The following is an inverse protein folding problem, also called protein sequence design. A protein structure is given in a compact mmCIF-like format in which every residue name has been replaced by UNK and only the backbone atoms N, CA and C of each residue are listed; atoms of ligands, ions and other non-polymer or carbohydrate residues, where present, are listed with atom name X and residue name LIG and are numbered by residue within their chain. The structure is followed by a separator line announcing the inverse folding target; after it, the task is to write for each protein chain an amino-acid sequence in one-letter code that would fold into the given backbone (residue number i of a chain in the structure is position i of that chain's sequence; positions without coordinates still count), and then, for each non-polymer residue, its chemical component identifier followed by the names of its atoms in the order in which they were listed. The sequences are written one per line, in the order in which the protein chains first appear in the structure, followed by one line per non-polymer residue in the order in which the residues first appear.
data_IF_509304523492
#
_entry.id   IF_509304523492
#
_cell.length_a   1.000
_cell.length_b   1.000
_cell.length_c   1.000
_cell.angle_alpha   90.00
_cell.angle_beta   90.00
_cell.angle_gamma   90.00
#
_symmetry.space_group_name_H-M   'P 1'
#
loop_
_entity.id
_entity.type
_entity.pdbx_description
1 polymer ?
#
# COMPACT_ATOMS: atom_id res chain seq x y z
N UNK A 1 20.46 -25.65 44.64
CA UNK A 1 19.38 -24.81 43.58
C UNK A 1 20.15 -24.53 42.41
N UNK A 2 21.91 -24.90 42.47
CA UNK A 2 22.98 -24.65 41.50
C UNK A 2 22.65 -25.37 39.96
N UNK A 3 21.92 -26.19 40.16
CA UNK A 3 21.89 -27.04 38.82
C UNK A 3 20.96 -25.52 37.75
N UNK A 4 20.01 -25.28 38.37
CA UNK A 4 18.94 -24.28 38.00
C UNK A 4 19.84 -23.27 37.31
N UNK A 5 20.67 -22.44 38.17
CA UNK A 5 21.85 -20.91 37.67
C UNK A 5 22.52 -21.86 36.64
N UNK A 6 23.20 -22.81 36.57
CA UNK A 6 24.28 -23.46 35.11
C UNK A 6 23.29 -23.88 33.93
N UNK A 7 22.00 -24.17 33.51
CA UNK A 7 21.44 -24.28 32.23
C UNK A 7 20.98 -23.24 32.67
N UNK A 8 20.87 -22.38 32.97
CA UNK A 8 20.18 -20.78 32.61
C UNK A 8 21.48 -19.84 31.74
N UNK A 9 22.63 -19.85 33.04
CA UNK A 9 24.04 -19.44 32.16
C UNK A 9 24.14 -20.06 31.33
N UNK A 10 24.17 -21.82 30.64
CA UNK A 10 24.61 -22.47 29.53
C UNK A 10 23.46 -21.62 28.37
N UNK A 11 22.38 -21.75 28.51
CA UNK A 11 21.25 -21.30 27.74
C UNK A 11 21.23 -19.66 27.38
N UNK A 12 22.23 -18.72 28.20
CA UNK A 12 22.29 -17.05 27.90
C UNK A 12 23.44 -17.27 26.88
N UNK A 13 24.49 -18.09 27.08
CA UNK A 13 25.82 -17.87 26.12
C UNK A 13 25.98 -18.56 25.04
N UNK A 14 24.73 -19.66 24.65
CA UNK A 14 24.49 -19.97 23.48
C UNK A 14 23.64 -19.28 22.81
N UNK A 15 22.75 -18.74 23.00
CA UNK A 15 21.56 -17.09 22.53
C UNK A 15 22.80 -16.21 21.76
N UNK A 16 23.69 -15.60 22.82
CA UNK A 16 24.36 -14.81 22.62
C UNK A 16 25.85 -15.05 21.36
N UNK A 17 26.00 -16.32 20.98
CA UNK A 17 27.04 -16.79 20.12
C UNK A 17 25.53 -16.65 18.68
N UNK A 18 24.78 -16.80 18.67
CA UNK A 18 23.82 -16.70 17.11
C UNK A 18 23.24 -15.25 17.18
N UNK A 19 22.59 -14.67 18.17
CA UNK A 19 22.87 -13.21 17.66
C UNK A 19 23.72 -12.33 17.46
N UNK A 20 24.91 -12.36 17.41
CA UNK A 20 26.12 -11.83 17.16
C UNK A 20 26.31 -11.89 15.06
N UNK A 21 25.88 -12.92 14.87
CA UNK A 21 26.33 -13.41 13.50
C UNK A 21 25.03 -12.59 12.23
N UNK A 22 23.97 -11.76 12.89
CA UNK A 22 22.94 -11.50 11.99
C UNK A 22 23.38 -10.16 12.19
N UNK A 23 23.62 -8.99 10.93
CA UNK A 23 23.02 -7.89 10.48
C UNK A 23 23.24 -6.40 11.78
N UNK A 24 24.23 -5.86 10.82
CA UNK A 24 23.64 -4.36 11.30
C UNK A 24 22.73 -3.35 10.12
N UNK A 25 21.44 -3.26 11.13
CA UNK A 25 20.29 -2.33 10.53
C UNK A 25 19.86 -1.75 12.09
N UNK A 26 19.73 -0.51 11.71
CA UNK A 26 19.12 0.11 12.51
C UNK A 26 18.00 -0.36 13.20
N UNK A 27 17.62 -0.36 14.74
CA UNK A 27 16.61 -1.14 15.35
C UNK A 27 14.70 -0.35 14.81
N UNK A 28 14.41 -1.22 13.58
CA UNK A 28 12.82 -0.89 14.15
C UNK A 28 11.90 -0.80 14.87
N UNK A 29 11.46 0.16 15.35
CA UNK A 29 10.73 -0.15 16.79
C UNK A 29 9.44 -0.54 15.92
N UNK A 30 9.28 -1.78 16.21
CA UNK A 30 7.84 -3.04 16.36
C UNK A 30 6.78 -2.07 16.84
N UNK A 31 6.21 -0.93 16.37
CA UNK A 31 5.09 -0.30 16.61
C UNK A 31 4.00 -0.85 15.52
N UNK A 32 4.19 -1.78 15.06
CA UNK A 32 3.40 -2.16 13.68
C UNK A 32 2.00 -3.35 14.37
N UNK A 33 1.31 -2.82 15.02
CA UNK A 33 -0.02 -3.21 14.91
C UNK A 33 -0.61 -3.94 13.83
N UNK A 34 -0.85 -5.44 13.67
CA UNK A 34 -1.05 -5.84 12.64
C UNK A 34 -2.61 -5.21 12.09
N UNK A 35 -2.48 -4.84 10.64
CA UNK A 35 -3.17 -3.94 9.83
C UNK A 35 -4.49 -5.20 9.87
N UNK A 36 -5.68 -5.35 9.78
CA UNK A 36 -6.69 -6.55 9.81
C UNK A 36 -6.91 -6.06 8.09
N UNK A 37 -6.53 -6.65 7.29
CA UNK A 37 -6.64 -6.98 5.89
C UNK A 37 -8.19 -7.03 5.99
N UNK A 38 -9.06 -6.29 5.69
CA UNK A 38 -9.91 -6.40 5.06
C UNK A 38 -10.42 -7.51 4.15
N UNK A 39 -11.16 -8.60 4.12
CA UNK A 39 -11.88 -9.43 3.59
C UNK A 39 -11.76 -9.07 2.04
N UNK A 40 -11.18 -9.96 1.47
CA UNK A 40 -10.76 -10.18 -0.20
C UNK A 40 -11.72 -10.00 -0.69
N UNK A 41 -12.84 -10.14 -0.35
CA UNK A 41 -14.28 -10.45 -1.59
C UNK A 41 -15.14 -8.98 -0.86
N UNK A 42 -14.39 -8.39 -0.02
CA UNK A 42 -15.31 -7.05 0.05
C UNK A 42 -14.69 -5.79 -0.20
N UNK A 43 -13.84 -5.80 -0.76
CA UNK A 43 -13.57 -5.14 -2.04
C UNK A 43 -13.85 -4.87 -3.40
N UNK A 44 -14.98 -4.84 -3.80
CA UNK A 44 -15.56 -5.06 -5.57
C UNK A 44 -15.69 -3.78 -5.99
N UNK A 45 -14.18 -3.57 -6.48
CA UNK A 45 -15.37 -2.15 -7.46
C UNK A 45 -16.08 -2.53 -7.91
N UNK A 46 -17.02 -1.64 -8.58
CA UNK A 46 -18.74 -1.90 -8.92
C UNK A 46 -18.01 -1.62 -10.48
N UNK A 47 -17.45 -1.06 -10.90
CA UNK A 47 -16.58 -0.45 -12.24
C UNK A 47 -15.90 -1.62 -12.61
N UNK A 48 -16.15 -2.59 -13.86
CA UNK A 48 -15.47 -3.69 -13.96
C UNK A 48 -13.50 -3.89 -14.37
N UNK A 49 -13.02 -2.45 -13.78
CA UNK A 49 -11.71 -1.96 -13.39
C UNK A 49 -11.26 -1.18 -12.96
N UNK A 50 -9.75 -0.86 -12.87
CA UNK A 50 -9.56 0.25 -11.68
C UNK A 50 -8.76 1.50 -12.68
N UNK A 51 -8.55 2.52 -12.15
CA UNK A 51 -7.94 3.20 -12.74
C UNK A 51 -6.37 3.20 -12.62
N UNK A 52 -5.95 3.49 -13.74
CA UNK A 52 -4.17 3.11 -13.40
C UNK A 52 -3.74 4.77 -13.82
N UNK A 53 -2.13 4.45 -13.10
CA UNK A 53 -1.34 5.52 -13.07
C UNK A 53 -0.72 5.26 -14.12
N UNK A 54 -0.69 6.38 -15.06
CA UNK A 54 -0.28 6.19 -16.24
C UNK A 54 1.71 6.89 -15.74
N UNK A 55 2.94 6.64 -16.05
CA UNK A 55 4.18 7.33 -16.40
C UNK A 55 4.29 8.28 -17.34
N UNK A 56 3.48 9.44 -17.46
CA UNK A 56 3.71 10.62 -18.23
C UNK A 56 4.75 11.50 -17.16
N UNK A 57 5.60 11.71 -18.03
CA UNK A 57 6.48 12.96 -17.19
C UNK A 57 5.52 14.10 -16.98
N UNK A 58 4.05 14.36 -17.96
CA UNK A 58 3.70 15.46 -16.92
C UNK A 58 2.22 15.33 -17.27
N UNK A 59 1.78 15.84 -16.04
CA UNK A 59 0.30 15.35 -15.99
C UNK A 59 -0.70 15.98 -16.97
N UNK A 60 -1.67 15.24 -17.51
CA UNK A 60 -2.67 15.28 -18.85
C UNK A 60 -3.67 16.10 -18.17
N UNK A 61 -4.49 17.08 -18.52
CA UNK A 61 -5.85 17.75 -18.22
C UNK A 61 -6.92 16.58 -18.20
N UNK A 62 -7.84 16.43 -17.33
CA UNK A 62 -8.63 15.87 -16.73
C UNK A 62 -9.91 16.57 -18.43
N UNK A 63 -10.44 14.83 -18.91
CA UNK A 63 -11.28 15.20 -20.37
C UNK A 63 -12.45 15.23 -19.58
N UNK A 64 -13.16 15.97 -18.56
CA UNK A 64 -14.63 16.44 -18.54
C UNK A 64 -14.50 17.96 -18.47
N UNK A 65 -15.59 18.33 -19.16
CA UNK A 65 -15.86 19.42 -19.52
C UNK A 65 -15.77 20.74 -18.31
N UNK A 66 -16.41 19.78 -16.82
CA UNK A 66 -16.26 20.92 -15.77
C UNK A 66 -15.27 20.67 -14.97
N UNK A 67 -13.97 20.49 -15.23
CA UNK A 67 -12.88 20.11 -14.82
C UNK A 67 -11.84 20.84 -15.25
N UNK A 68 -10.92 21.28 -15.42
CA UNK A 68 -9.83 21.96 -15.71
C UNK A 68 -8.63 21.12 -14.95
N UNK A 69 -8.57 20.26 -14.21
CA UNK A 69 -7.71 20.03 -13.32
C UNK A 69 -6.43 19.28 -14.20
N UNK A 70 -5.40 18.83 -13.72
CA UNK A 70 -4.46 17.86 -14.42
C UNK A 70 -4.44 16.80 -13.61
N UNK A 71 -4.22 15.52 -14.46
CA UNK A 71 -4.39 14.36 -13.67
C UNK A 71 -3.20 13.30 -14.47
N UNK A 72 -2.55 12.38 -14.10
CA UNK A 72 -1.90 11.24 -14.46
C UNK A 72 -2.49 9.81 -14.66
N UNK A 73 -3.93 9.94 -14.08
CA UNK A 73 -4.70 8.87 -14.18
C UNK A 73 -5.62 9.09 -15.24
N UNK A 74 -5.29 7.39 -15.46
CA UNK A 74 -6.25 7.41 -16.83
C UNK A 74 -7.13 5.81 -16.84
N UNK A 75 -8.67 6.08 -16.90
CA UNK A 75 -9.24 5.01 -17.02
C UNK A 75 -9.15 4.13 -18.08
N UNK A 76 -8.66 2.22 -17.83
CA UNK A 76 -8.37 1.47 -18.94
C UNK A 76 -8.98 1.13 -19.90
N UNK A 77 -10.53 1.27 -19.36
CA UNK A 77 -11.61 0.83 -20.48
C UNK A 77 -11.85 1.67 -21.30
N UNK A 78 -12.19 2.98 -20.90
CA UNK A 78 -12.14 4.40 -22.08
C UNK A 78 -11.46 4.78 -22.02
N UNK A 79 -9.95 4.97 -21.78
CA UNK A 79 -8.60 5.39 -22.56
C UNK A 79 -8.78 7.07 -22.39
N UNK A 80 -9.17 7.31 -21.09
CA UNK A 80 -9.43 8.92 -20.67
C UNK A 80 -8.91 9.18 -19.66
N UNK A 81 -8.24 10.44 -19.43
CA UNK A 81 -7.52 10.69 -18.46
C UNK A 81 -8.75 11.50 -17.42
N UNK A 82 -8.91 11.30 -16.30
CA UNK A 82 -10.02 11.48 -14.91
C UNK A 82 -9.25 11.80 -13.66
N UNK A 83 -9.73 12.33 -13.23
CA UNK A 83 -9.13 13.38 -12.17
C UNK A 83 -9.71 12.07 -10.65
N UNK A 84 -9.11 11.53 -9.85
CA UNK A 84 -9.61 10.87 -9.03
C UNK A 84 -9.42 11.33 -7.47
N UNK A 85 -8.53 12.49 -7.45
CA UNK A 85 -8.63 13.44 -5.95
C UNK A 85 -9.65 14.73 -6.39
N UNK A 86 -10.54 15.26 -5.25
CA UNK A 86 -11.25 16.51 -5.49
C UNK A 86 -12.58 16.23 -6.43
N UNK A 87 -12.38 16.53 -7.33
CA UNK A 87 -13.81 16.64 -7.71
C UNK A 87 -14.52 15.06 -8.31
N UNK A 88 -13.18 14.23 -7.98
CA UNK A 88 -13.65 12.70 -8.43
C UNK A 88 -14.14 12.53 -9.93
N UNK A 89 -13.68 13.02 -10.68
CA UNK A 89 -13.70 12.66 -12.35
C UNK A 89 -14.56 11.48 -12.61
N UNK A 90 -14.03 10.47 -12.50
CA UNK A 90 -13.98 9.15 -12.45
C UNK A 90 -14.91 8.34 -11.96
N UNK A 91 -15.41 8.75 -10.65
CA UNK A 91 -16.82 7.77 -10.82
C UNK A 91 -17.99 9.02 -11.00
N UNK A 92 -17.72 9.95 -11.12
CA UNK A 92 -18.74 10.46 -12.09
C UNK A 92 -18.83 10.20 -13.61
N UNK A 93 -18.02 9.65 -14.08
CA UNK A 93 -18.14 9.14 -15.48
C UNK A 93 -18.79 7.79 -15.42
N UNK A 94 -18.29 7.11 -14.39
CA UNK A 94 -19.05 5.96 -14.95
C UNK A 94 -20.39 5.72 -14.16
N UNK A 95 -20.86 6.55 -13.24
CA UNK A 95 -22.01 6.93 -12.44
C UNK A 95 -23.19 7.02 -13.41
N UNK A 96 -22.55 8.15 -14.39
CA UNK A 96 -23.16 8.49 -16.12
C UNK A 96 -23.77 7.30 -16.99
N UNK A 97 -23.28 6.03 -16.70
CA UNK A 97 -23.42 4.91 -17.71
C UNK A 97 -23.18 5.02 -18.85
N UNK A 98 -21.67 5.82 -18.65
CA UNK A 98 -21.14 5.18 -19.81
C UNK A 98 -19.98 3.96 -19.51
#
# INVERSE_FOLDING_TARGET
MQFKQDIAETLIRGNRMHNLKERTDPPATDNSRPVHLQNPNTCRDRFDHFPEFCSLKNAMQSRNESCKGKTTVKCTEFNVFRCLQGKNCFVKFHNAGY
#
